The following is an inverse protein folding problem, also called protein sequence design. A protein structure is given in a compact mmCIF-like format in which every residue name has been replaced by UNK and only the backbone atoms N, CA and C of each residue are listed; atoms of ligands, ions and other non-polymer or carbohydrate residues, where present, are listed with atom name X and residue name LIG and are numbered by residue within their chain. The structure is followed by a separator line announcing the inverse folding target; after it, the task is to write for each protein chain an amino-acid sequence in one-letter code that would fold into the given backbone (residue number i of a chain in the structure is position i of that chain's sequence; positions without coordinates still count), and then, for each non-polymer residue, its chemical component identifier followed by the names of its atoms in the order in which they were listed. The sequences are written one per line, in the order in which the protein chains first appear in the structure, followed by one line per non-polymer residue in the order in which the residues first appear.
data_IF_071441703622
#
_entry.id   IF_071441703622
#
_cell.length_a   1.000
_cell.length_b   1.000
_cell.length_c   1.000
_cell.angle_alpha   90.00
_cell.angle_beta   90.00
_cell.angle_gamma   90.00
#
_symmetry.space_group_name_H-M   'P 1'
#
loop_
_entity.id
_entity.type
_entity.pdbx_description
1 polymer ?
#
# COMPACT_ATOMS: atom_id res chain seq x y z
N UNK A 1 14.80 -36.54 1.10
CA UNK A 1 14.21 -36.24 2.99
C UNK A 1 14.79 -35.30 2.56
N UNK A 2 13.31 -34.13 3.11
CA UNK A 2 12.17 -33.81 2.56
C UNK A 2 12.01 -32.89 1.72
N UNK A 3 11.27 -32.74 0.49
CA UNK A 3 10.04 -33.12 0.50
C UNK A 3 8.89 -31.75 0.83
N UNK A 4 9.29 -30.95 -0.10
CA UNK A 4 8.73 -29.46 -0.17
C UNK A 4 7.04 -29.79 -0.75
N UNK A 5 6.21 -30.38 0.34
CA UNK A 5 4.70 -30.73 0.14
C UNK A 5 4.23 -29.54 -0.54
N UNK A 6 3.86 -30.43 -1.84
CA UNK A 6 2.63 -29.80 -2.72
C UNK A 6 1.37 -29.34 -2.23
N UNK A 7 0.94 -28.69 -1.44
CA UNK A 7 -0.45 -28.79 -0.99
C UNK A 7 -1.30 -28.77 -2.29
N UNK A 8 -1.59 -29.57 -2.90
CA UNK A 8 -2.84 -29.01 -3.98
C UNK A 8 -4.29 -28.20 -3.07
N UNK A 9 -4.10 -27.27 -3.73
CA UNK A 9 -5.25 -26.14 -4.05
C UNK A 9 -6.39 -27.11 -4.17
N UNK A 10 -7.66 -27.40 -3.59
CA UNK A 10 -8.78 -28.16 -3.70
C UNK A 10 -9.50 -27.28 -4.42
N UNK A 11 -9.90 -27.13 -5.69
CA UNK A 11 -10.37 -26.03 -6.18
C UNK A 11 -11.90 -25.61 -5.37
N UNK A 12 -12.51 -24.74 -4.60
CA UNK A 12 -13.01 -24.33 -3.69
C UNK A 12 -13.98 -23.17 -4.54
N UNK A 13 -15.36 -23.35 -5.01
CA UNK A 13 -15.74 -21.91 -5.38
C UNK A 13 -16.01 -21.01 -4.45
N UNK A 14 -15.25 -20.04 -5.03
CA UNK A 14 -15.26 -18.26 -4.63
C UNK A 14 -16.42 -17.89 -4.17
N UNK A 15 -16.64 -17.68 -3.12
CA UNK A 15 -17.90 -16.98 -2.36
C UNK A 15 -17.10 -15.54 -2.62
N UNK A 16 -18.39 -14.64 -2.34
CA UNK A 16 -18.31 -13.12 -2.71
C UNK A 16 -17.37 -12.46 -1.21
N UNK A 17 -17.43 -13.34 -0.45
CA UNK A 17 -16.69 -13.15 0.94
C UNK A 17 -15.30 -13.33 0.99
N UNK A 18 -14.55 -14.19 -0.12
CA UNK A 18 -12.79 -14.83 -0.22
C UNK A 18 -12.50 -13.76 -1.27
N UNK A 19 -13.04 -12.45 -1.70
CA UNK A 19 -12.91 -11.35 -2.82
C UNK A 19 -11.27 -10.50 -1.65
N UNK A 20 -11.78 -10.43 -0.31
CA UNK A 20 -10.96 -9.65 0.52
C UNK A 20 -9.76 -10.46 0.82
N UNK A 21 -9.98 -12.06 1.20
CA UNK A 21 -8.67 -12.47 1.61
C UNK A 21 -7.64 -12.59 0.15
N UNK A 22 -8.06 -12.64 -1.08
CA UNK A 22 -6.92 -12.63 -1.85
C UNK A 22 -6.67 -11.34 -2.32
N UNK A 23 -7.01 -9.90 -1.84
CA UNK A 23 -6.29 -9.00 -1.69
C UNK A 23 -5.66 -8.68 -1.02
N UNK A 24 -5.29 -9.42 0.31
CA UNK A 24 -4.19 -9.03 1.33
C UNK A 24 -2.87 -10.54 1.15
N UNK A 25 -3.67 -11.36 0.64
CA UNK A 25 -2.57 -12.12 0.57
C UNK A 25 -1.36 -12.02 -1.07
N UNK A 26 -2.69 -11.65 -1.94
CA UNK A 26 -1.57 -10.97 -3.02
C UNK A 26 -0.89 -9.79 -2.40
N UNK A 27 -1.23 -8.93 -1.69
CA UNK A 27 -0.35 -7.56 -1.03
C UNK A 27 1.13 -8.43 -0.64
N UNK A 28 1.40 -9.43 0.40
CA UNK A 28 2.50 -9.76 0.84
C UNK A 28 3.43 -10.54 -0.21
N UNK A 29 2.85 -11.62 -1.25
CA UNK A 29 3.67 -11.68 -2.33
C UNK A 29 3.95 -10.89 -3.50
N UNK A 30 3.32 -9.54 -3.64
CA UNK A 30 3.24 -8.74 -4.39
C UNK A 30 4.61 -7.61 -3.99
N UNK A 31 4.89 -7.71 -2.83
CA UNK A 31 6.55 -6.95 -2.09
C UNK A 31 7.28 -7.01 -3.84
N UNK A 32 8.22 -8.00 -3.85
CA UNK A 32 9.10 -8.38 -4.71
C UNK A 32 8.73 -7.81 -6.25
N UNK A 33 7.10 -8.01 -6.10
CA UNK A 33 6.81 -7.77 -7.96
C UNK A 33 6.80 -6.20 -7.86
N UNK A 34 6.62 -5.57 -6.62
CA UNK A 34 6.32 -3.99 -6.53
C UNK A 34 7.53 -3.62 -6.48
N UNK A 35 8.70 -3.90 -6.02
CA UNK A 35 9.83 -3.33 -5.70
C UNK A 35 11.00 -3.84 -7.34
N UNK A 36 10.04 -5.00 -8.06
CA UNK A 36 11.08 -4.91 -9.54
C UNK A 36 10.58 -4.00 -10.22
N UNK A 37 9.05 -3.85 -9.98
CA UNK A 37 8.72 -2.93 -10.84
C UNK A 37 8.79 -1.46 -10.54
N UNK A 38 9.12 -1.26 -9.48
CA UNK A 38 9.90 0.25 -9.16
C UNK A 38 11.45 0.29 -9.38
N UNK A 39 11.89 -1.00 -9.94
CA UNK A 39 13.38 -0.56 -10.29
C UNK A 39 13.38 -0.34 -11.69
N UNK A 40 12.46 -1.33 -12.62
CA UNK A 40 12.27 -1.12 -13.94
C UNK A 40 11.64 0.36 -14.40
N UNK A 41 11.02 0.91 -13.54
CA UNK A 41 10.46 2.56 -13.81
C UNK A 41 11.26 3.17 -13.87
N UNK A 42 12.22 3.40 -12.05
CA UNK A 42 13.19 3.78 -12.32
C UNK A 42 14.00 4.08 -13.35
N UNK A 43 14.82 2.84 -13.59
CA UNK A 43 15.70 2.45 -14.42
C UNK A 43 15.54 3.17 -15.77
N UNK A 44 13.87 2.93 -16.55
CA UNK A 44 13.32 3.50 -17.83
C UNK A 44 13.69 4.83 -17.70
N UNK A 45 13.05 6.08 -16.44
CA UNK A 45 13.41 7.20 -16.30
C UNK A 45 14.84 7.94 -16.04
N UNK A 46 15.78 6.87 -15.23
CA UNK A 46 17.39 7.42 -15.68
C UNK A 46 17.51 7.46 -16.67
N UNK A 47 17.61 6.39 -17.89
CA UNK A 47 17.81 6.21 -18.89
C UNK A 47 17.10 7.18 -20.17
N UNK A 48 15.75 7.68 -19.31
CA UNK A 48 15.78 8.90 -20.14
C UNK A 48 16.05 10.22 -20.24
N UNK A 49 16.94 10.59 -18.63
CA UNK A 49 17.15 11.83 -18.47
C UNK A 49 18.62 12.02 -18.61
N UNK A 50 19.42 10.92 -19.09
CA UNK A 50 21.03 10.68 -19.79
C UNK A 50 21.26 10.99 -21.01
N UNK A 51 19.72 11.34 -22.16
CA UNK A 51 19.74 11.35 -23.62
C UNK A 51 19.00 12.67 -23.74
N UNK A 52 19.41 13.56 -22.58
CA UNK A 52 18.51 15.27 -23.08
C UNK A 52 19.82 16.37 -23.79
N UNK A 53 18.65 15.98 -25.36
CA UNK A 53 18.43 17.60 -25.49
C UNK A 53 16.63 17.78 -26.02
N UNK A 54 17.11 19.11 -25.02
CA UNK A 54 15.49 19.54 -24.38
C UNK A 54 14.14 19.41 -25.27
N UNK A 55 13.81 18.11 -26.14
CA UNK A 55 12.38 18.03 -26.72
C UNK A 55 12.22 16.37 -26.39
N UNK A 56 12.74 15.78 -25.58
CA UNK A 56 12.46 14.46 -25.39
C UNK A 56 10.99 14.13 -24.39
N UNK A 57 10.48 14.27 -23.44
CA UNK A 57 9.99 14.11 -22.69
C UNK A 57 8.15 13.67 -23.36
N UNK A 58 8.41 14.48 -24.36
CA UNK A 58 7.25 14.48 -25.85
C UNK A 58 6.90 12.98 -26.23
N UNK A 59 8.53 12.51 -26.70
CA UNK A 59 8.97 11.30 -27.89
C UNK A 59 8.66 10.03 -26.77
N UNK A 60 9.16 10.05 -25.63
CA UNK A 60 9.43 8.71 -24.97
C UNK A 60 7.84 8.32 -24.09
N UNK A 61 7.15 9.07 -24.31
CA UNK A 61 5.26 8.98 -23.79
C UNK A 61 5.07 7.99 -24.93
N UNK A 62 5.55 8.07 -26.27
CA UNK A 62 5.01 7.48 -27.54
C UNK A 62 5.86 6.09 -27.98
N UNK A 63 6.71 5.47 -27.31
CA UNK A 63 7.00 4.15 -27.32
C UNK A 63 5.97 2.92 -26.39
N UNK A 64 5.46 2.36 -27.29
CA UNK A 64 4.42 0.99 -26.78
C UNK A 64 4.86 0.35 -25.18
N UNK A 65 6.01 0.13 -25.25
CA UNK A 65 6.57 -0.56 -23.57
C UNK A 65 6.67 0.07 -22.52
N UNK A 66 6.97 1.45 -22.59
CA UNK A 66 6.86 2.60 -22.25
C UNK A 66 5.87 3.00 -21.63
N UNK A 67 5.08 2.87 -22.45
CA UNK A 67 3.43 3.80 -22.30
C UNK A 67 3.09 2.13 -21.33
N UNK A 68 2.95 1.10 -21.49
CA UNK A 68 2.61 -0.01 -21.06
C UNK A 68 2.93 -0.29 -19.53
N UNK A 69 4.37 0.56 -19.23
CA UNK A 69 5.00 0.58 -17.74
C UNK A 69 4.13 1.37 -16.96
N UNK A 70 4.42 2.58 -17.71
CA UNK A 70 3.93 3.87 -17.16
C UNK A 70 2.40 3.42 -16.75
N UNK A 71 1.53 2.81 -17.65
CA UNK A 71 0.03 2.76 -17.32
C UNK A 71 0.27 1.62 -16.35
N UNK A 72 0.82 0.78 -16.12
CA UNK A 72 0.92 -0.35 -14.74
C UNK A 72 1.18 0.39 -13.78
N UNK A 73 2.29 1.27 -13.48
CA UNK A 73 2.76 2.34 -12.61
C UNK A 73 1.42 3.31 -12.02
N UNK A 74 1.07 3.90 -13.03
CA UNK A 74 -0.53 4.73 -12.58
C UNK A 74 -1.07 3.60 -12.12
N UNK A 75 -1.68 2.48 -12.42
CA UNK A 75 -2.30 2.02 -12.09
C UNK A 75 -2.32 1.44 -10.34
N UNK A 76 -1.10 1.12 -10.21
CA UNK A 76 -0.63 0.63 -8.97
C UNK A 76 -0.35 2.00 -8.22
N UNK A 77 -0.11 3.03 -8.59
CA UNK A 77 -0.07 3.75 -7.73
C UNK A 77 -1.19 4.36 -7.29
N UNK A 78 -2.80 4.61 -8.10
CA UNK A 78 -4.32 5.00 -7.71
C UNK A 78 -4.55 3.41 -7.01
N UNK A 79 -4.42 2.36 -6.92
CA UNK A 79 -4.71 1.19 -5.76
C UNK A 79 -4.21 1.63 -4.65
N UNK A 80 -3.15 2.18 -4.37
CA UNK A 80 -2.16 2.17 -3.06
C UNK A 80 -2.20 4.07 -2.72
N UNK A 81 -3.14 4.82 -3.30
CA UNK A 81 -2.83 6.08 -3.08
C UNK A 81 -3.45 6.46 -1.88
N UNK A 82 -4.05 5.95 -0.61
CA UNK A 82 -4.72 6.24 0.38
C UNK A 82 -3.67 7.07 1.09
N UNK A 83 -2.22 6.80 1.70
CA UNK A 83 -1.92 7.69 2.42
C UNK A 83 -1.14 9.42 1.64
N UNK A 84 -1.61 9.70 0.26
CA UNK A 84 -1.34 10.37 -0.14
C UNK A 84 -3.24 11.33 -0.57
N UNK A 85 -3.73 11.34 0.09
CA UNK A 85 -5.31 11.80 0.04
C UNK A 85 -5.18 12.66 1.05
N UNK A 86 -5.83 13.77 1.19
CA UNK A 86 -6.09 14.78 2.36
C UNK A 86 -6.84 14.12 3.26
N UNK A 87 -6.29 14.65 4.68
CA UNK A 87 -5.82 13.87 5.82
C UNK A 87 -7.31 12.56 6.49
N UNK A 88 -8.47 13.73 6.12
CA UNK A 88 -9.82 13.30 6.50
C UNK A 88 -10.03 11.85 5.73
N UNK A 89 -9.52 11.70 4.66
CA UNK A 89 -10.10 10.81 3.29
C UNK A 89 -9.03 9.50 4.21
N UNK A 90 -7.56 10.01 4.26
CA UNK A 90 -6.33 9.01 4.26
C UNK A 90 -6.88 8.80 6.02
N UNK A 91 -7.64 9.04 6.65
CA UNK A 91 -8.17 8.43 7.99
C UNK A 91 -9.39 7.47 7.68
N UNK A 92 -10.38 7.75 7.02
CA UNK A 92 -11.54 7.15 6.63
C UNK A 92 -11.05 5.99 6.31
N UNK A 93 -10.04 5.70 5.08
CA UNK A 93 -9.68 4.72 4.46
C UNK A 93 -8.63 3.95 5.30
N UNK A 94 -7.81 4.47 6.19
CA UNK A 94 -7.52 3.58 7.06
C UNK A 94 -8.17 3.33 8.34
N UNK A 95 -9.17 3.54 8.30
CA UNK A 95 -10.01 3.07 9.33
C UNK A 95 -10.65 1.93 8.50
N UNK A 96 -11.59 1.74 7.35
CA UNK A 96 -12.06 0.76 6.17
C UNK A 96 -11.30 -0.32 6.13
N UNK A 97 -9.73 -0.25 5.65
CA UNK A 97 -9.23 -1.18 5.88
C UNK A 97 -8.58 -1.75 6.66
N UNK A 98 -8.53 -1.61 8.15
CA UNK A 98 -8.12 -2.11 9.32
C UNK A 98 -9.69 -2.94 9.84
N UNK A 99 -10.29 -2.24 9.54
CA UNK A 99 -11.62 -3.09 10.07
C UNK A 99 -12.01 -4.52 8.82
N UNK A 100 -11.80 -4.33 7.77
CA UNK A 100 -11.51 -5.45 7.29
C UNK A 100 -10.59 -6.53 7.94
N UNK A 101 -9.55 -6.25 8.01
CA UNK A 101 -8.55 -6.74 8.28
C UNK A 101 -8.88 -7.18 9.55
N UNK A 102 -9.53 -6.78 10.71
CA UNK A 102 -10.03 -7.11 12.24
C UNK A 102 -10.87 -8.34 11.83
N UNK A 103 -11.68 -8.26 10.96
CA UNK A 103 -13.08 -9.23 10.64
C UNK A 103 -12.62 -10.27 10.42
N UNK A 104 -11.48 -9.95 9.22
CA UNK A 104 -10.58 -11.30 8.78
C UNK A 104 -10.07 -12.09 9.79
N UNK A 105 -8.93 -11.39 10.84
CA UNK A 105 -8.70 -12.39 11.48
C UNK A 105 -9.34 -12.96 13.02
N UNK A 106 -10.58 -11.91 13.22
CA UNK A 106 -11.18 -12.65 14.06
C UNK A 106 -12.17 -13.83 13.89
N UNK A 107 -12.22 -14.02 11.93
CA UNK A 107 -13.17 -15.09 11.78
C UNK A 107 -12.26 -16.18 11.46
N UNK A 108 -11.05 -15.58 11.22
CA UNK A 108 -9.66 -17.42 10.87
C UNK A 108 -9.80 -17.68 12.13
N UNK A 109 -9.77 -17.08 13.26
CA UNK A 109 -9.57 -17.65 14.73
C UNK A 109 -10.57 -18.32 15.07
N UNK A 110 -12.05 -17.82 14.73
CA UNK A 110 -13.37 -18.84 15.07
C UNK A 110 -13.47 -19.20 14.58
N UNK A 111 -12.82 -20.10 13.32
CA UNK A 111 -12.86 -20.68 12.65
C UNK A 111 -11.87 -21.95 12.70
N UNK A 112 -10.36 -21.85 13.55
CA UNK A 112 -9.59 -22.59 13.98
C UNK A 112 -8.79 -22.47 12.31
N UNK A 113 -8.51 -21.44 11.72
CA UNK A 113 -7.51 -21.31 10.26
C UNK A 113 -6.72 -20.75 11.01
N UNK A 114 -5.27 -21.24 10.45
CA UNK A 114 -4.24 -19.97 10.51
C UNK A 114 -3.92 -18.23 10.30
N UNK A 115 -3.87 -18.04 11.27
CA UNK A 115 -4.69 -16.57 11.02
C UNK A 115 -3.19 -16.17 10.20
N UNK A 116 -3.88 -15.41 9.13
CA UNK A 116 -2.87 -14.53 8.08
C UNK A 116 -2.14 -12.92 8.42
N UNK A 117 -2.96 -12.62 9.36
CA UNK A 117 -2.04 -11.05 9.74
C UNK A 117 -2.43 -10.76 11.09
N UNK A 118 -1.63 -11.30 11.89
CA UNK A 118 -1.75 -11.58 13.48
C UNK A 118 -1.73 -10.17 13.60
N UNK A 119 -1.03 -8.94 12.88
CA UNK A 119 -1.00 -7.92 13.39
C UNK A 119 -1.89 -6.96 13.68
N UNK A 120 -2.92 -7.59 13.05
CA UNK A 120 -4.50 -7.23 12.86
C UNK A 120 -5.66 -7.60 13.58
N UNK A 121 -5.04 -7.79 14.87
CA UNK A 121 -5.79 -7.94 15.82
C UNK A 121 -6.32 -7.29 16.78
N UNK A 122 -7.78 -6.95 16.81
CA UNK A 122 -8.52 -6.26 17.23
C UNK A 122 -8.20 -5.28 18.80
N UNK A 123 -7.41 -6.59 19.78
CA UNK A 123 -7.08 -6.21 20.96
C UNK A 123 -5.42 -5.67 21.45
N UNK A 124 -4.72 -5.85 20.20
CA UNK A 124 -3.55 -5.60 20.00
C UNK A 124 -2.78 -4.15 19.49
N UNK A 125 -3.71 -4.33 17.85
CA UNK A 125 -3.21 -3.61 16.88
C UNK A 125 -3.16 -2.26 16.72
N UNK A 126 -1.87 -1.69 16.64
CA UNK A 126 -2.01 -0.15 16.50
C UNK A 126 -2.45 0.60 15.25
N UNK A 127 -3.36 1.05 14.94
CA UNK A 127 -3.46 1.92 13.67
C UNK A 127 -2.08 2.41 13.23
N UNK A 128 -2.10 3.53 13.93
CA UNK A 128 -0.97 4.38 13.68
C UNK A 128 0.24 3.68 13.03
N UNK A 129 0.47 2.62 13.80
CA UNK A 129 1.89 1.92 13.80
C UNK A 129 1.36 1.10 12.00
N UNK A 130 0.77 -0.02 11.90
CA UNK A 130 0.58 0.38 10.71
C UNK A 130 0.55 0.81 9.71
N UNK A 131 0.26 1.96 9.74
CA UNK A 131 0.08 2.58 8.72
C UNK A 131 1.78 3.43 8.33
N UNK A 132 2.19 4.13 9.41
CA UNK A 132 3.65 3.91 9.28
C UNK A 132 4.43 2.89 8.44
N UNK A 133 4.53 1.83 9.16
CA UNK A 133 5.04 0.82 8.51
C UNK A 133 4.19 0.42 7.22
N UNK A 134 3.55 0.72 6.50
CA UNK A 134 2.63 0.57 5.40
C UNK A 134 3.28 1.76 4.46
N UNK A 135 3.47 2.66 4.80
CA UNK A 135 4.32 3.96 4.25
C UNK A 135 5.07 3.94 4.07
N UNK A 136 6.18 3.26 5.01
CA UNK A 136 7.96 3.03 5.08
C UNK A 136 8.30 2.12 3.96
N UNK A 137 7.47 0.99 3.99
CA UNK A 137 7.58 -0.25 3.29
C UNK A 137 7.16 -0.54 1.55
N UNK A 138 6.20 0.77 1.00
CA UNK A 138 5.50 0.59 0.06
C UNK A 138 5.46 1.61 -0.40
N UNK A 139 5.10 2.87 -0.04
CA UNK A 139 4.24 4.14 -0.26
C UNK A 139 5.66 5.09 -1.19
N UNK A 140 6.51 5.23 0.37
CA UNK A 140 7.50 6.52 -0.17
C UNK A 140 8.32 5.94 -1.17
N UNK A 141 9.16 4.83 -1.91
CA UNK A 141 9.40 4.56 -3.08
C UNK A 141 8.97 4.81 -3.79
N UNK A 142 7.82 3.91 -3.87
CA UNK A 142 6.60 4.16 -4.97
C UNK A 142 6.39 5.59 -5.35
N UNK A 143 5.81 6.72 -4.51
CA UNK A 143 5.09 7.97 -4.70
C UNK A 143 6.73 8.41 -5.09
N UNK A 144 7.91 8.51 -4.47
CA UNK A 144 8.82 9.32 -5.10
C UNK A 144 9.45 9.04 -6.34
N UNK A 145 9.39 7.73 -6.69
CA UNK A 145 9.47 7.91 -8.41
C UNK A 145 8.63 7.93 -9.08
N UNK A 146 7.30 8.20 -8.52
CA UNK A 146 6.06 8.53 -9.51
C UNK A 146 5.89 10.20 -9.76
N UNK A 147 6.38 10.40 -8.45
CA UNK A 147 6.92 12.25 -8.56
C UNK A 147 7.65 12.53 -9.00
N UNK A 148 8.61 11.71 -9.50
CA UNK A 148 10.14 12.28 -10.33
C UNK A 148 9.77 12.02 -11.78
N UNK A 149 9.29 11.36 -12.09
CA UNK A 149 8.43 11.17 -13.03
C UNK A 149 6.83 12.22 -13.63
N UNK A 150 6.06 12.36 -13.06
CA UNK A 150 4.97 12.84 -13.13
C UNK A 150 5.05 14.68 -12.41
N UNK A 151 5.74 14.77 -11.42
CA UNK A 151 6.02 15.86 -11.02
C UNK A 151 4.67 16.26 -9.99
N UNK A 152 4.22 15.45 -8.67
CA UNK A 152 3.01 15.61 -7.69
C UNK A 152 3.34 15.97 -7.00
N UNK A 153 3.40 17.44 -6.29
CA UNK A 153 3.62 17.95 -4.99
C UNK A 153 2.65 18.18 -4.19
N UNK A 154 1.26 18.66 -4.26
CA UNK A 154 0.29 18.24 -3.26
C UNK A 154 0.13 16.66 -2.93
N UNK A 155 0.31 15.60 -3.55
CA UNK A 155 0.32 14.43 -3.56
C UNK A 155 1.24 13.88 -2.04
N UNK A 156 2.51 14.46 -2.45
CA UNK A 156 4.06 14.70 -1.44
C UNK A 156 3.51 15.24 -0.27
N UNK A 157 3.24 16.29 -0.18
CA UNK A 157 2.60 17.14 0.65
C UNK A 157 1.82 16.54 1.53
N UNK A 158 0.41 16.10 1.14
CA UNK A 158 0.25 15.13 1.79
C UNK A 158 0.29 14.25 2.30
N UNK A 159 1.30 13.28 1.75
CA UNK A 159 1.96 11.90 2.40
C UNK A 159 2.96 12.24 3.43
N UNK A 160 3.65 13.33 3.03
CA UNK A 160 4.24 14.00 4.59
C UNK A 160 3.39 14.29 5.56
N UNK A 161 2.35 14.91 5.30
CA UNK A 161 1.47 15.33 6.41
C UNK A 161 1.43 14.47 7.57
N UNK A 162 0.24 13.39 6.58
CA UNK A 162 -0.64 12.03 6.72
C UNK A 162 0.90 11.30 7.69
N UNK A 163 1.76 11.30 7.19
CA UNK A 163 3.01 9.82 7.72
C UNK A 163 3.08 10.96 9.33
N UNK A 164 3.60 12.35 9.19
CA UNK A 164 3.57 13.07 10.55
C UNK A 164 2.52 12.95 11.66
N UNK A 165 1.24 12.95 10.73
CA UNK A 165 -0.40 12.47 11.87
C UNK A 165 -0.05 11.15 12.61
N UNK A 166 0.24 10.24 11.70
CA UNK A 166 0.82 8.70 12.08
C UNK A 166 1.61 8.71 13.17
N UNK A 167 2.78 9.13 13.20
CA UNK A 167 3.86 9.82 14.19
C UNK A 167 3.49 9.91 15.42
N UNK A 168 2.75 11.42 15.38
CA UNK A 168 2.14 11.72 16.44
C UNK A 168 1.28 11.08 17.20
N UNK A 169 0.59 10.36 16.88
CA UNK A 169 -0.38 8.99 17.53
C UNK A 169 -0.09 8.37 17.73
N UNK A 170 1.09 7.34 17.47
CA UNK A 170 1.98 6.21 17.88
C UNK A 170 3.10 6.85 18.78
N UNK A 171 3.11 7.97 18.92
CA UNK A 171 3.99 9.14 19.53
C UNK A 171 3.49 9.29 21.24
N UNK A 172 2.56 9.27 21.08
CA UNK A 172 1.44 9.57 22.06
C UNK A 172 0.71 8.11 22.42
N UNK A 173 1.13 7.29 21.81
CA UNK A 173 0.50 5.56 22.09
C UNK A 173 -0.83 5.20 21.94
N UNK A 174 -1.12 6.52 20.96
CA UNK A 174 -3.10 6.22 20.39
C UNK A 174 -2.81 4.76 19.58
N UNK A 175 -3.84 4.09 20.06
CA UNK A 175 -3.95 2.53 19.13
C UNK A 175 -4.79 2.86 17.93
N UNK A 176 -5.89 3.90 18.00
CA UNK A 176 -6.91 4.59 17.72
C UNK A 176 -6.09 5.04 15.92
N UNK A 177 -7.86 5.82 15.44
CA UNK A 177 -7.30 6.59 13.92
C UNK A 177 -7.44 7.99 14.21
N UNK A 178 -7.30 8.37 15.63
CA UNK A 178 -7.74 9.42 15.94
C UNK A 178 -7.59 9.44 17.75
N UNK A 179 -7.67 10.99 18.40
CA UNK A 179 -7.17 11.04 19.59
C UNK A 179 -8.56 11.02 20.30
N UNK A 180 -9.48 10.59 21.51
CA UNK A 180 -10.08 10.75 22.47
C UNK A 180 -10.27 12.57 22.28
N UNK A 181 -11.72 13.05 22.09
CA UNK A 181 -12.50 14.30 22.06
C UNK A 181 -12.17 14.49 23.60
N UNK A 182 -11.59 15.29 24.18
CA UNK A 182 -11.71 16.09 25.33
C UNK A 182 -13.25 16.04 25.66
N UNK A 183 -13.35 15.40 26.11
CA UNK A 183 -14.62 15.11 27.10
C UNK A 183 -15.51 16.73 27.58
N UNK A 184 -15.83 17.71 26.92
CA UNK A 184 -16.20 19.06 27.45
C UNK A 184 -16.94 18.61 29.01
N UNK A 185 -16.38 18.93 29.80
CA UNK A 185 -17.23 18.91 31.11
C UNK A 185 -18.52 19.46 31.22
#
# INVERSE_FOLDING_TARGET
MPELARVTAKYVPINHRDINLAVVIKKYQQREAIITQIYYFENSVNAISEGSNCDCTANIKNFPDNQTLIKRMMIKCADVANPCRPLELCIEWAGRISEEYFAQTDEEKRQGLPVVMPVFDRNTCSIPKSQISFIDYFITDMFDAWDAFAHLPVLMQHLANNYKHWKTLDELKCKSLRLPSENNN
#
